data_IF_893971731353
#
_entry.id   IF_893971731353
#
_cell.length_a   1.000
_cell.length_b   1.000
_cell.length_c   1.000
_cell.angle_alpha   90.00
_cell.angle_beta   90.00
_cell.angle_gamma   90.00
#
_symmetry.space_group_name_H-M   'P 1'
#
loop_
_entity.id
_entity.type
_entity.pdbx_description
1 polymer ?
#
# COMPACT_ATOMS: atom_id res chain seq x y z
N UNK A 1 5.07 1.49 -19.57
CA UNK A 1 4.43 -0.02 -19.42
C UNK A 1 3.48 0.02 -18.47
N UNK A 2 2.72 0.37 -17.70
CA UNK A 2 1.83 0.52 -16.96
C UNK A 2 1.53 -1.04 -16.70
N UNK A 3 1.70 -2.20 -16.11
CA UNK A 3 1.28 -3.51 -15.88
C UNK A 3 0.25 -3.25 -14.33
N UNK A 4 -0.76 -3.01 -14.10
CA UNK A 4 -1.68 -3.08 -12.89
C UNK A 4 -1.61 -4.71 -12.48
N UNK A 5 -0.64 -5.22 -11.46
CA UNK A 5 -0.91 -6.05 -10.56
C UNK A 5 -0.99 -5.67 -9.30
N UNK A 6 -2.02 -5.96 -8.68
CA UNK A 6 -1.97 -5.81 -7.03
C UNK A 6 -2.09 -4.18 -6.76
N UNK A 7 -3.54 -3.72 -7.23
CA UNK A 7 -4.28 -2.31 -6.72
C UNK A 7 -4.51 -1.91 -5.35
N UNK A 8 -4.80 -3.03 -4.78
CA UNK A 8 -4.49 -3.62 -3.16
C UNK A 8 -3.43 -3.02 -2.48
N UNK A 9 -1.92 -3.34 -3.26
CA UNK A 9 -0.83 -3.61 -2.43
C UNK A 9 -0.14 -1.93 -2.85
N UNK A 10 0.52 -1.64 -1.33
CA UNK A 10 1.66 -0.63 -1.77
C UNK A 10 2.36 -0.63 -3.01
N UNK A 11 2.61 0.50 -3.79
CA UNK A 11 3.68 0.70 -4.89
C UNK A 11 4.75 -0.58 -4.81
N UNK A 12 5.27 -0.35 -3.80
CA UNK A 12 6.50 -1.23 -3.57
C UNK A 12 6.30 -2.44 -3.26
N UNK A 13 5.28 -2.72 -2.76
CA UNK A 13 5.04 -4.17 -2.43
C UNK A 13 4.35 -4.83 -3.75
N UNK A 14 3.82 -4.17 -4.45
CA UNK A 14 3.17 -4.77 -5.77
C UNK A 14 4.46 -4.96 -6.96
N UNK A 15 5.32 -3.93 -6.76
CA UNK A 15 6.38 -3.99 -7.64
C UNK A 15 7.16 -5.73 -7.27
N UNK A 16 7.21 -5.52 -5.87
CA UNK A 16 7.81 -6.70 -4.92
C UNK A 16 7.58 -8.32 -5.65
N UNK A 17 5.94 -8.08 -5.88
CA UNK A 17 5.02 -8.97 -5.87
C UNK A 17 5.09 -9.43 -7.62
N UNK A 18 5.62 -8.49 -8.53
CA UNK A 18 5.40 -8.28 -9.79
C UNK A 18 6.76 -9.21 -10.42
N UNK A 19 7.57 -9.22 -9.01
CA UNK A 19 9.19 -9.72 -9.63
C UNK A 19 9.21 -10.87 -8.81
N UNK A 20 8.90 -11.11 -7.71
CA UNK A 20 9.17 -12.70 -6.93
C UNK A 20 8.04 -12.96 -6.75
N UNK A 21 6.93 -13.00 -6.76
CA UNK A 21 5.74 -13.75 -6.18
C UNK A 21 5.57 -12.44 -5.49
N UNK A 22 3.74 -12.63 -5.02
CA UNK A 22 2.84 -12.22 -3.74
C UNK A 22 3.51 -12.41 -2.39
N UNK A 23 3.48 -13.49 -2.15
CA UNK A 23 3.84 -13.98 -1.14
C UNK A 23 5.64 -13.68 -0.67
N UNK A 24 6.55 -13.42 -1.48
CA UNK A 24 8.03 -12.76 -1.68
C UNK A 24 7.65 -11.47 -0.80
N UNK A 25 6.13 -10.82 -1.62
CA UNK A 25 5.43 -9.32 -1.10
C UNK A 25 5.36 -8.68 0.62
N UNK A 26 4.56 -10.26 0.72
CA UNK A 26 3.89 -10.24 2.13
C UNK A 26 4.96 -10.55 3.18
N UNK A 27 5.90 -11.73 3.08
CA UNK A 27 6.78 -11.78 4.10
C UNK A 27 8.28 -11.05 3.96
N UNK A 28 8.45 -10.05 2.82
CA UNK A 28 9.20 -8.91 3.30
C UNK A 28 8.52 -7.75 4.05
N UNK A 29 7.35 -7.69 3.69
CA UNK A 29 6.49 -6.75 4.71
C UNK A 29 5.53 -7.07 5.78
N UNK A 30 5.83 -8.76 6.12
CA UNK A 30 6.08 -9.04 7.53
C UNK A 30 7.36 -8.65 8.28
N UNK A 31 8.59 -9.30 7.72
CA UNK A 31 9.99 -8.77 8.31
C UNK A 31 10.17 -7.44 8.09
N UNK A 32 10.05 -6.77 7.37
CA UNK A 32 10.76 -5.62 7.64
C UNK A 32 9.89 -4.20 7.60
N UNK A 33 8.37 -4.63 7.30
CA UNK A 33 7.50 -3.38 7.15
C UNK A 33 7.76 -2.03 8.19
N UNK A 34 8.07 -1.29 7.83
CA UNK A 34 7.93 0.22 7.91
C UNK A 34 9.30 0.52 8.71
N UNK A 35 10.24 -0.63 8.10
CA UNK A 35 11.61 -0.20 8.61
C UNK A 35 12.30 0.57 7.02
N UNK A 36 13.73 0.78 7.10
CA UNK A 36 14.22 0.99 5.86
C UNK A 36 15.43 0.00 5.79
N UNK A 37 15.54 -0.67 4.54
CA UNK A 37 16.16 -1.62 4.53
C UNK A 37 17.42 -1.17 3.38
N UNK A 38 18.46 -2.37 3.51
CA UNK A 38 19.16 -2.07 2.50
C UNK A 38 19.10 -3.51 1.12
N UNK A 39 18.73 -3.32 -0.31
CA UNK A 39 18.78 -4.44 -0.84
C UNK A 39 20.28 -4.46 -1.42
N UNK A 40 21.49 -5.43 -1.82
CA UNK A 40 22.91 -5.72 -2.21
C UNK A 40 23.27 -6.50 -3.23
N UNK A 41 23.48 -5.69 -4.24
CA UNK A 41 24.03 -6.49 -5.71
C UNK A 41 24.26 -8.29 -5.81
N UNK A 42 25.72 -8.00 -4.74
CA UNK A 42 25.48 -9.16 -4.15
C UNK A 42 25.38 -10.01 -2.80
N UNK A 43 24.04 -10.94 -3.06
CA UNK A 43 23.68 -11.48 -1.90
C UNK A 43 24.71 -12.82 -1.01
N UNK A 44 24.40 -13.16 0.07
CA UNK A 44 25.11 -13.96 0.74
C UNK A 44 23.94 -14.97 1.10
N UNK A 45 24.33 -15.85 1.95
CA UNK A 45 23.09 -16.93 2.57
C UNK A 45 22.64 -16.36 3.53
N UNK A 46 23.21 -15.65 4.83
CA UNK A 46 23.03 -14.97 5.64
C UNK A 46 22.58 -13.83 5.47
N UNK A 47 22.10 -13.21 4.19
CA UNK A 47 21.18 -11.70 3.82
C UNK A 47 20.48 -11.75 4.51
N UNK A 48 19.35 -10.76 5.04
CA UNK A 48 18.14 -10.51 5.20
C UNK A 48 17.18 -11.18 4.37
N UNK A 49 17.67 -10.39 3.25
CA UNK A 49 16.29 -11.11 2.09
C UNK A 49 16.41 -12.23 1.68
N UNK A 50 17.77 -12.90 2.06
CA UNK A 50 17.68 -14.23 1.41
C UNK A 50 17.33 -15.53 2.70
N UNK A 51 17.54 -15.03 3.89
CA UNK A 51 16.66 -15.15 4.63
C UNK A 51 15.24 -15.32 4.80
N UNK A 52 14.89 -14.26 4.40
CA UNK A 52 13.05 -13.73 3.84
C UNK A 52 12.35 -14.62 2.95
N UNK A 53 12.55 -14.76 1.38
CA UNK A 53 12.16 -14.81 0.38
C UNK A 53 12.86 -16.38 0.25
N UNK A 54 13.46 -16.55 0.61
CA UNK A 54 14.96 -17.70 -0.37
C UNK A 54 15.86 -16.89 -1.74
N UNK A 55 16.89 -17.50 -1.82
CA UNK A 55 18.06 -17.39 -2.54
C UNK A 55 17.48 -16.99 -3.81
N UNK A 56 16.87 -17.71 -4.69
CA UNK A 56 16.18 -17.81 -5.88
C UNK A 56 15.30 -16.32 -5.91
N UNK A 57 14.52 -15.79 -5.47
CA UNK A 57 13.72 -14.90 -5.18
C UNK A 57 14.40 -13.74 -4.93
N UNK A 58 15.16 -14.16 -3.78
CA UNK A 58 16.20 -12.87 -3.35
C UNK A 58 16.94 -12.52 -4.76
N UNK A 59 17.54 -13.15 -5.18
CA UNK A 59 18.59 -13.05 -6.72
C UNK A 59 17.31 -12.15 -7.68
N UNK A 60 16.55 -11.87 -7.64
CA UNK A 60 15.55 -11.85 -8.99
C UNK A 60 15.25 -10.20 -8.21
N UNK A 61 14.89 -10.22 -6.99
CA UNK A 61 14.98 -8.29 -6.53
C UNK A 61 16.01 -7.79 -6.58
N UNK A 62 17.12 -8.25 -6.24
CA UNK A 62 18.52 -7.65 -5.91
C UNK A 62 18.56 -7.67 -7.41
N UNK A 63 19.04 -8.27 -8.39
CA UNK A 63 19.03 -8.02 -9.75
C UNK A 63 17.98 -7.09 -10.44
N UNK A 64 16.46 -6.84 -9.98
CA UNK A 64 15.67 -5.53 -10.01
C UNK A 64 16.21 -4.38 -10.03
N UNK A 65 16.27 -4.13 -7.87
CA UNK A 65 16.67 -2.80 -7.21
C UNK A 65 18.03 -2.51 -7.53
N UNK A 66 18.98 -3.43 -7.66
CA UNK A 66 20.48 -3.18 -7.68
C UNK A 66 20.90 -2.89 -9.05
N UNK A 67 19.91 -2.93 -10.36
CA UNK A 67 20.19 -2.75 -11.83
C UNK A 67 21.29 -1.76 -11.77
N UNK A 68 22.55 -2.11 -12.01
CA UNK A 68 23.44 -0.75 -12.18
C UNK A 68 24.38 0.10 -10.98
N UNK A 69 23.71 -1.14 -9.80
CA UNK A 69 24.26 -0.29 -8.72
C UNK A 69 24.72 -1.34 -7.50
N UNK A 70 25.30 -1.38 -7.00
CA UNK A 70 26.22 -1.88 -5.30
C UNK A 70 25.17 -2.33 -4.70
N UNK A 71 24.09 -1.07 -4.45
CA UNK A 71 23.35 -1.22 -3.16
C UNK A 71 22.16 -0.40 -3.38
N UNK A 72 21.04 -0.47 -2.87
CA UNK A 72 19.74 0.56 -2.95
C UNK A 72 18.88 0.46 -1.50
N UNK A 73 18.45 1.38 -1.30
CA UNK A 73 18.32 1.77 -0.09
C UNK A 73 16.31 1.59 -0.19
N UNK A 74 15.20 0.91 0.28
CA UNK A 74 14.09 1.12 0.21
C UNK A 74 13.26 1.17 1.48
N UNK A 75 12.59 1.76 1.48
CA UNK A 75 11.60 2.06 2.93
C UNK A 75 10.53 1.07 2.61
N UNK A 76 10.39 -0.20 3.45
CA UNK A 76 9.38 -1.15 3.17
C UNK A 76 8.44 -0.56 3.67
N UNK A 77 7.36 -0.38 3.28
CA UNK A 77 5.93 -0.03 3.35
C UNK A 77 5.44 -1.40 4.92
N UNK A 78 4.36 -0.84 5.27
CA UNK A 78 3.45 -1.99 6.36
C UNK A 78 2.48 -2.89 5.38
N UNK A 79 2.98 -4.39 5.54
CA UNK A 79 1.81 -4.88 5.03
C UNK A 79 0.36 -4.68 4.74
N UNK A 80 -0.59 -5.34 3.75
CA UNK A 80 -2.03 -5.11 3.51
C UNK A 80 -2.70 -4.83 4.54
N UNK A 81 -2.38 -5.74 5.44
CA UNK A 81 -3.13 -5.99 6.77
C UNK A 81 -2.99 -4.54 8.11
N UNK A 82 -1.94 -4.19 7.78
CA UNK A 82 -1.34 -3.14 8.83
C UNK A 82 -0.80 -1.76 8.54
N UNK A 83 -0.74 -1.19 7.15
CA UNK A 83 -0.23 -0.13 6.89
C UNK A 83 -2.05 0.57 7.05
N UNK A 84 -0.98 2.01 7.80
CA UNK A 84 -2.04 3.15 7.91
C UNK A 84 -2.78 3.48 6.93
N UNK A 85 -2.51 3.39 5.79
CA UNK A 85 -2.84 3.83 4.05
C UNK A 85 -3.80 3.21 3.60
N UNK A 86 -3.38 1.65 3.90
CA UNK A 86 -4.42 0.74 3.76
C UNK A 86 -5.86 0.57 4.64
N UNK A 87 -5.63 0.64 5.63
CA UNK A 87 -6.96 0.98 6.64
C UNK A 87 -7.46 2.30 6.17
N UNK A 88 -6.53 3.44 5.47
CA UNK A 88 -7.09 4.61 5.31
C UNK A 88 -7.96 4.64 4.28
N UNK A 89 -7.33 3.91 3.06
CA UNK A 89 -8.17 3.94 1.64
C UNK A 89 -9.58 3.03 1.89
N UNK A 90 -9.52 1.74 2.78
CA UNK A 90 -10.43 0.52 2.73
C UNK A 90 -11.73 1.65 3.14
N UNK A 91 -11.08 2.51 4.36
CA UNK A 91 -12.09 3.07 5.30
C UNK A 91 -12.80 4.45 4.30
N UNK A 92 -11.81 4.79 3.30
CA UNK A 92 -12.42 5.79 2.36
C UNK A 92 -13.52 5.56 1.45
N UNK A 93 -13.40 4.45 1.00
CA UNK A 93 -14.02 3.51 0.11
C UNK A 93 -14.71 3.63 0.58
N UNK A 94 -15.46 3.12 1.81
CA UNK A 94 -16.68 2.48 2.47
C UNK A 94 -17.34 3.50 2.74
N UNK A 95 -16.69 4.93 3.08
CA UNK A 95 -17.52 6.15 3.43
C UNK A 95 -17.63 6.95 1.90
N UNK A 96 -17.53 6.58 0.65
CA UNK A 96 -17.47 7.13 0.13
C UNK A 96 -18.71 6.02 -0.91
N UNK A 97 -18.68 4.83 -0.87
CA UNK A 97 -19.73 3.88 -1.46
C UNK A 97 -20.79 4.49 -0.50
N UNK A 98 -21.06 4.34 0.76
CA UNK A 98 -22.35 4.44 1.99
C UNK A 98 -22.62 6.42 1.32
N UNK A 99 -22.07 6.56 1.07
CA UNK A 99 -22.23 7.75 0.71
C UNK A 99 -22.90 8.18 -0.70
N UNK A 100 -22.50 7.73 -1.49
CA UNK A 100 -23.21 7.72 -2.80
C UNK A 100 -24.37 6.59 -3.09
N UNK A 101 -24.94 6.23 -1.73
CA UNK A 101 -26.17 5.51 -1.41
C UNK A 101 -26.89 6.67 -0.88
N UNK A 102 -26.58 7.79 -0.13
CA UNK A 102 -27.33 8.59 0.16
C UNK A 102 -27.50 8.44 1.80
N UNK A 103 -26.43 7.40 2.34
CA UNK A 103 -26.47 7.10 3.73
C UNK A 103 -26.38 8.05 5.00
N UNK A 104 -27.13 8.23 5.86
CA UNK A 104 -26.77 9.14 7.19
C UNK A 104 -25.44 9.10 7.28
N UNK A 105 -24.84 9.82 8.23
CA UNK A 105 -23.47 9.91 8.84
C UNK A 105 -23.06 8.84 9.88
N UNK A 106 -24.21 8.54 10.75
CA UNK A 106 -24.10 7.11 11.30
C UNK A 106 -24.11 5.81 10.55
N UNK A 107 -25.33 5.91 9.53
CA UNK A 107 -24.91 5.04 8.59
C UNK A 107 -23.65 4.19 8.12
N UNK A 108 -22.63 6.03 7.15
CA UNK A 108 -21.36 5.93 7.12
C UNK A 108 -20.56 5.39 8.32
N UNK A 109 -20.57 5.92 9.45
CA UNK A 109 -19.96 5.24 10.00
C UNK A 109 -20.37 4.12 10.72
N UNK A 110 -20.94 3.55 10.56
CA UNK A 110 -21.34 1.88 11.12
C UNK A 110 -20.33 1.14 9.94
N UNK A 111 -20.85 1.64 8.29
CA UNK A 111 -20.22 0.90 7.47
C UNK A 111 -18.44 1.13 6.89
N UNK A 112 -18.40 2.33 7.36
CA UNK A 112 -16.82 2.13 7.49
C UNK A 112 -15.95 1.70 8.55
N UNK A 113 -16.47 1.64 10.08
CA UNK A 113 -15.79 1.46 11.49
C UNK A 113 -15.28 2.38 11.96
N UNK A 114 -15.48 3.77 11.56
CA UNK A 114 -15.27 5.08 12.06
C UNK A 114 -16.25 5.85 12.85
N UNK A 115 -15.65 6.72 13.56
CA UNK A 115 -16.93 7.58 14.39
C UNK A 115 -17.05 8.52 13.76
N UNK A 116 -18.69 8.68 13.95
CA UNK A 116 -19.84 9.87 13.55
C UNK A 116 -19.18 10.87 12.66
N UNK A 117 -18.43 11.86 13.62
CA UNK A 117 -17.29 12.89 13.22
C UNK A 117 -16.86 12.95 12.06
N UNK A 118 -15.99 11.37 11.63
CA UNK A 118 -15.36 10.76 10.72
C UNK A 118 -16.14 11.64 9.55
N UNK A 119 -17.14 10.65 9.98
CA UNK A 119 -18.36 10.59 8.62
C UNK A 119 -18.79 11.84 8.10
N UNK A 120 -19.32 12.95 9.12
CA UNK A 120 -19.57 14.48 8.85
C UNK A 120 -18.20 14.99 8.24
N UNK A 121 -17.54 14.92 9.10
CA UNK A 121 -15.98 15.77 8.16
C UNK A 121 -15.94 15.40 6.80
N UNK A 122 -15.81 13.66 6.69
CA UNK A 122 -15.97 13.25 5.31
C UNK A 122 -16.71 13.75 4.35
N UNK A 123 -17.97 13.88 4.58
CA UNK A 123 -19.39 14.41 3.59
C UNK A 123 -19.44 15.42 3.63
N UNK A 124 -18.77 16.53 4.41
CA UNK A 124 -18.63 18.31 4.60
C UNK A 124 -17.13 18.60 3.38
N UNK A 125 -16.18 17.59 3.55
CA UNK A 125 -15.16 17.59 2.21
C UNK A 125 -15.51 17.24 0.69
N UNK A 126 -16.09 16.50 0.63
CA UNK A 126 -16.89 16.05 -0.41
C UNK A 126 -18.26 17.07 -0.98
N UNK A 127 -18.86 17.66 -0.23
CA UNK A 127 -19.59 19.16 -0.64
C UNK A 127 -18.61 20.02 -1.05
N UNK A 128 -17.74 20.30 -0.24
CA UNK A 128 -16.83 21.82 -0.78
C UNK A 128 -15.70 21.15 -1.95
N UNK A 129 -15.77 19.95 -2.58
CA UNK A 129 -14.83 19.47 -4.00
C UNK A 129 -15.86 19.30 -5.00
N UNK A 130 -16.63 19.08 -4.57
CA UNK A 130 -17.82 19.14 -6.11
C UNK A 130 -18.13 20.65 -6.00
N UNK A 131 -18.44 21.26 -4.79
CA UNK A 131 -19.21 22.87 -4.95
C UNK A 131 -17.65 23.80 -5.70
N UNK A 132 -16.30 22.95 -5.63
CA UNK A 132 -15.62 23.98 -6.28
C UNK A 132 -16.07 23.40 -7.64
N UNK A 133 -16.11 22.84 -8.12
CA UNK A 133 -16.17 21.79 -9.52
C UNK A 133 -17.08 22.42 -10.33
N UNK A 134 -18.11 22.64 -9.61
CA UNK A 134 -19.72 23.48 -10.21
C UNK A 134 -19.48 24.69 -10.24
N UNK A 135 -17.93 25.60 -9.73
CA UNK A 135 -17.73 26.78 -10.06
C UNK A 135 -17.04 27.39 -11.35
N UNK A 136 -16.26 26.76 -12.07
CA UNK A 136 -15.39 26.44 -13.12
C UNK A 136 -15.81 26.20 -14.59
N UNK A 137 -17.80 26.63 -14.42
CA UNK A 137 -18.56 26.54 -15.75
C UNK A 137 -19.23 27.49 -15.75
#
# INVERSE_FOLDING_TARGET
MTRLGWPELPALLAEIAEVAGIDAALAIAEAKGGQEVFVVARLTPDNWLVQTVGAGKAQLLSDHFCSGRSRQKLTIPLGPAGSFNAWRQRTARALAEAASRGASANQMAAAAGVTERTARRFRKRQREHNSGQLKLF
#
